data_IF_072808090000
#
_entry.id   IF_072808090000
#
_cell.length_a   1.000
_cell.length_b   1.000
_cell.length_c   1.000
_cell.angle_alpha   90.00
_cell.angle_beta   90.00
_cell.angle_gamma   90.00
#
_symmetry.space_group_name_H-M   'P 1'
#
loop_
_entity.id
_entity.type
_entity.pdbx_description
1 polymer ?
#
# COMPACT_ATOMS: atom_id res chain seq x y z
N UNK A 1 -22.92 -6.95 -13.68
CA UNK A 1 -24.26 -6.35 -13.03
C UNK A 1 -25.25 -5.68 -13.96
N UNK A 2 -26.42 -5.86 -13.58
CA UNK A 2 -27.12 -5.03 -14.95
C UNK A 2 -26.76 -3.88 -14.53
N UNK A 3 -27.20 -3.15 -15.39
CA UNK A 3 -26.83 -1.63 -15.49
C UNK A 3 -27.97 -0.69 -14.19
N UNK A 4 -27.03 0.29 -13.74
CA UNK A 4 -27.81 1.73 -12.37
C UNK A 4 -27.17 0.69 -11.30
N UNK A 5 -26.86 -0.75 -11.10
CA UNK A 5 -26.66 -1.36 -9.80
C UNK A 5 -25.20 -0.89 -9.39
N UNK A 6 -24.99 -0.72 -8.34
CA UNK A 6 -23.36 -0.06 -7.86
C UNK A 6 -23.14 -1.15 -6.52
N UNK A 7 -21.78 -1.68 -6.43
CA UNK A 7 -21.22 -2.30 -5.42
C UNK A 7 -20.94 -1.53 -4.37
N UNK A 8 -21.24 -1.30 -2.99
CA UNK A 8 -20.56 -0.52 -2.30
C UNK A 8 -19.73 -1.33 -1.03
N UNK A 9 -18.35 -0.67 -0.78
CA UNK A 9 -17.58 -1.61 -0.23
C UNK A 9 -16.16 -0.64 0.52
N UNK A 10 -15.98 -0.85 1.42
CA UNK A 10 -14.44 -0.01 1.82
C UNK A 10 -13.60 -0.32 1.17
N UNK A 11 -12.77 0.98 1.05
CA UNK A 11 -11.62 0.60 0.32
C UNK A 11 -10.41 1.96 0.62
N UNK A 12 -9.29 1.98 0.11
CA UNK A 12 -8.21 3.03 0.28
C UNK A 12 -6.96 2.64 0.39
N UNK A 13 -6.39 2.81 -0.26
CA UNK A 13 -4.48 2.34 -0.35
C UNK A 13 -3.89 1.92 1.06
N UNK A 14 -3.95 2.79 2.32
CA UNK A 14 -3.05 2.53 3.29
C UNK A 14 -4.47 2.32 4.08
N UNK A 15 -5.80 1.91 3.85
CA UNK A 15 -6.48 1.15 4.44
C UNK A 15 -6.50 -0.21 4.15
N UNK A 16 -6.32 -0.74 2.75
CA UNK A 16 -6.17 -2.21 2.28
C UNK A 16 -4.88 -2.40 3.12
N UNK A 17 -4.08 -1.95 3.06
CA UNK A 17 -2.66 -2.10 3.87
C UNK A 17 -2.89 -2.80 5.23
N UNK A 18 -3.33 -1.45 5.94
CA UNK A 18 -3.61 -2.17 7.31
C UNK A 18 -4.74 -3.39 7.91
N UNK A 19 -5.68 -3.41 6.50
CA UNK A 19 -6.76 -4.43 6.95
C UNK A 19 -5.94 -6.13 6.62
N UNK A 20 -4.44 -5.83 5.44
CA UNK A 20 -3.71 -6.88 4.92
C UNK A 20 -2.90 -6.99 6.17
N UNK A 21 -2.35 -6.22 6.70
CA UNK A 21 -1.39 -6.46 7.78
C UNK A 21 -2.19 -6.78 8.95
N UNK A 22 -3.73 -6.85 9.12
CA UNK A 22 -4.17 -7.00 10.30
C UNK A 22 -4.34 -8.55 10.07
N UNK A 23 -4.78 -8.74 8.87
CA UNK A 23 -5.30 -10.74 8.41
C UNK A 23 -4.04 -11.57 8.51
N UNK A 24 -2.59 -10.90 8.00
CA UNK A 24 -1.66 -11.66 8.64
C UNK A 24 -0.95 -11.60 10.01
N UNK A 25 -1.93 -11.08 10.92
CA UNK A 25 -1.37 -11.54 12.47
C UNK A 25 -0.85 -10.41 13.50
N UNK A 26 -0.84 -9.02 12.48
CA UNK A 26 0.13 -7.81 13.24
C UNK A 26 -1.15 -6.84 13.26
N UNK A 27 -0.99 -6.39 14.49
CA UNK A 27 -1.54 -4.96 15.31
C UNK A 27 -1.26 -4.30 13.91
N UNK A 28 -2.21 -3.11 13.64
CA UNK A 28 -2.49 -2.34 12.98
C UNK A 28 -3.23 -1.34 13.40
N UNK A 29 -2.42 -0.20 13.28
CA UNK A 29 -3.55 1.03 13.55
C UNK A 29 -3.62 2.24 12.26
N UNK A 30 -5.07 2.83 11.86
CA UNK A 30 -4.81 4.10 11.12
C UNK A 30 -4.70 5.25 11.70
N UNK A 31 -3.98 6.28 11.12
CA UNK A 31 -3.89 7.37 10.96
C UNK A 31 -4.55 8.32 10.19
N UNK A 32 -5.99 8.70 10.33
CA UNK A 32 -6.45 9.74 9.28
C UNK A 32 -7.60 10.25 9.92
N UNK A 33 -8.39 10.95 8.63
CA UNK A 33 -9.79 12.19 9.38
C UNK A 33 -10.48 11.25 7.89
N UNK A 34 -12.03 10.87 8.86
CA UNK A 34 -12.84 10.72 8.22
C UNK A 34 -14.18 11.80 8.64
N UNK A 35 -15.21 11.90 7.60
CA UNK A 35 -16.47 13.20 8.06
C UNK A 35 -17.22 12.87 9.29
N UNK A 36 -18.00 13.01 9.32
CA UNK A 36 -19.57 12.60 10.33
C UNK A 36 -20.67 12.16 9.76
N UNK A 37 -20.24 11.61 8.40
CA UNK A 37 -21.11 10.73 7.74
C UNK A 37 -21.37 9.36 7.88
N UNK A 38 -22.55 8.41 7.46
CA UNK A 38 -22.36 7.18 7.39
C UNK A 38 -21.37 6.37 6.67
N UNK A 39 -20.59 7.29 5.87
CA UNK A 39 -19.48 6.20 5.42
C UNK A 39 -18.34 6.47 6.44
N UNK A 40 -18.39 7.28 6.69
CA UNK A 40 -17.13 7.24 8.02
C UNK A 40 -17.90 6.11 9.27
N UNK A 41 -18.67 5.80 9.35
CA UNK A 41 -19.39 4.82 10.07
C UNK A 41 -19.12 3.40 9.58
N UNK A 42 -19.42 3.51 8.40
CA UNK A 42 -19.16 2.28 7.34
C UNK A 42 -17.85 1.47 7.74
N UNK A 43 -16.71 2.74 7.08
CA UNK A 43 -15.10 2.44 7.54
C UNK A 43 -15.20 1.85 8.65
N UNK A 44 -15.25 2.79 9.94
CA UNK A 44 -14.89 1.72 10.96
C UNK A 44 -15.23 0.77 11.18
N UNK A 45 -16.64 0.36 11.08
CA UNK A 45 -17.29 -0.90 11.51
C UNK A 45 -16.53 -1.69 10.69
N UNK A 46 -16.22 -1.95 9.53
CA UNK A 46 -15.31 -2.49 8.68
C UNK A 46 -14.01 -2.88 9.31
N UNK A 47 -13.04 -1.50 9.80
CA UNK A 47 -11.84 -1.54 10.75
C UNK A 47 -12.22 -2.54 11.84
N UNK A 48 -13.22 -2.24 12.43
CA UNK A 48 -13.10 -3.19 13.75
C UNK A 48 -13.23 -4.28 13.27
N UNK A 49 -14.11 -4.44 12.71
CA UNK A 49 -14.49 -6.55 11.92
C UNK A 49 -13.13 -6.92 11.72
N UNK A 50 -12.17 -6.19 10.75
CA UNK A 50 -10.88 -6.69 10.63
C UNK A 50 -9.79 -6.65 11.59
N UNK A 51 -10.38 -6.34 13.00
CA UNK A 51 -9.23 -5.62 14.37
C UNK A 51 -8.03 -4.28 13.91
N UNK A 52 -8.68 -3.66 13.57
CA UNK A 52 -7.96 -2.51 13.17
C UNK A 52 -8.22 -1.93 13.65
N UNK A 53 -7.17 -1.12 14.60
CA UNK A 53 -7.20 0.30 15.20
C UNK A 53 -7.14 1.49 14.61
N UNK A 54 -8.53 2.30 15.07
CA UNK A 54 -8.84 3.67 15.04
C UNK A 54 -9.17 4.69 15.86
N UNK A 55 -8.17 4.11 16.83
CA UNK A 55 -8.39 5.20 17.85
C UNK A 55 -7.26 6.79 17.70
N UNK A 56 -6.52 6.71 16.34
CA UNK A 56 -6.16 8.17 15.96
C UNK A 56 -6.90 8.44 14.59
N UNK A 57 -8.05 8.06 14.28
CA UNK A 57 -8.68 8.10 13.50
C UNK A 57 -9.92 9.40 13.71
N UNK A 58 -9.43 10.56 13.41
CA UNK A 58 -10.35 12.25 14.10
C UNK A 58 -11.89 11.99 13.26
N UNK A 59 -12.48 12.13 13.41
CA UNK A 59 -14.00 12.77 12.77
C UNK A 59 -13.41 14.30 12.77
N UNK A 60 -13.75 14.77 11.29
CA UNK A 60 -14.25 16.12 11.16
C UNK A 60 -15.30 16.83 11.05
N UNK A 61 -15.89 17.34 11.72
CA UNK A 61 -17.59 17.49 11.73
C UNK A 61 -17.22 18.60 10.73
N UNK A 62 -18.80 17.72 9.90
CA UNK A 62 -19.35 18.88 8.46
C UNK A 62 -18.49 18.75 7.01
N UNK A 63 -17.56 18.22 7.26
CA UNK A 63 -16.51 17.90 6.31
C UNK A 63 -17.35 15.92 5.69
N UNK A 64 -16.96 15.65 4.09
CA UNK A 64 -17.46 14.70 3.86
C UNK A 64 -16.15 13.59 3.93
N UNK A 65 -16.80 12.26 4.27
CA UNK A 65 -15.94 11.39 3.96
C UNK A 65 -15.03 11.15 2.09
N UNK A 66 -14.25 11.06 2.13
CA UNK A 66 -13.62 10.58 0.46
C UNK A 66 -14.48 9.23 0.09
N UNK A 67 -14.85 9.05 -1.29
CA UNK A 67 -15.40 8.64 -1.97
C UNK A 67 -14.34 8.19 -3.41
N UNK A 68 -14.74 6.86 -3.97
CA UNK A 68 -14.10 7.01 -5.44
C UNK A 68 -14.99 5.68 -6.18
N UNK A 69 -15.07 5.66 -7.19
CA UNK A 69 -16.10 4.69 -8.12
C UNK A 69 -15.15 3.96 -9.17
N UNK A 70 -15.21 3.07 -9.46
CA UNK A 70 -14.52 1.85 -10.24
C UNK A 70 -16.11 1.48 -11.20
N UNK A 71 -15.51 2.41 -12.33
CA UNK A 71 -15.89 1.55 -13.72
C UNK A 71 -15.01 0.60 -14.50
N UNK A 72 -15.88 -0.92 -14.66
CA UNK A 72 -15.29 -1.58 -15.60
C UNK A 72 -15.72 -1.37 -17.34
N UNK A 73 -14.55 -1.10 -18.41
CA UNK A 73 -15.41 -1.10 -18.94
C UNK A 73 -14.26 -1.75 -20.56
N UNK A 74 -14.74 -2.56 -20.76
CA UNK A 74 -13.83 -3.57 -21.70
C UNK A 74 -12.36 -3.47 -21.31
N UNK A 75 -12.12 -4.54 -19.60
CA UNK A 75 -11.12 -4.54 -19.52
C UNK A 75 -10.44 -3.57 -18.90
N UNK A 76 -11.62 -2.58 -19.18
CA UNK A 76 -10.08 -1.24 -18.21
C UNK A 76 -10.54 -0.76 -17.16
N UNK A 77 -10.35 -0.75 -15.62
CA UNK A 77 -10.66 -0.63 -14.71
C UNK A 77 -10.43 1.72 -14.83
N UNK A 78 -11.89 1.93 -14.93
CA UNK A 78 -11.52 3.70 -14.64
C UNK A 78 -12.11 3.85 -13.33
N UNK A 79 -11.29 4.95 -12.75
CA UNK A 79 -11.36 5.41 -11.52
C UNK A 79 -11.98 7.09 -11.57
N UNK A 80 -12.69 7.59 -10.67
CA UNK A 80 -13.20 8.52 -10.58
C UNK A 80 -13.51 8.61 -9.16
N UNK A 81 -12.73 10.01 -8.93
CA UNK A 81 -12.70 10.43 -7.11
C UNK A 81 -13.48 11.82 -7.15
N UNK A 82 -14.07 11.15 -5.63
CA UNK A 82 -14.44 11.81 -5.02
C UNK A 82 -14.42 12.67 -3.82
N UNK A 83 -12.87 13.30 -3.83
CA UNK A 83 -11.90 12.85 -2.07
C UNK A 83 -11.94 14.67 -2.14
N UNK A 84 -12.09 15.46 -3.41
CA UNK A 84 -11.50 17.25 -2.77
C UNK A 84 -11.99 17.69 -1.70
N UNK A 85 -11.35 18.57 -0.85
CA UNK A 85 -12.31 18.80 0.14
C UNK A 85 -12.92 17.80 1.22
N UNK A 86 -12.31 16.50 0.85
CA UNK A 86 -12.94 15.19 1.93
C UNK A 86 -12.08 15.69 3.56
N UNK A 87 -12.84 14.68 4.69
CA UNK A 87 -11.89 15.05 5.93
C UNK A 87 -10.60 14.57 5.39
N UNK A 88 -10.33 13.62 4.75
CA UNK A 88 -8.32 12.70 4.87
C UNK A 88 -7.46 14.14 3.93
N UNK A 89 -8.62 14.55 3.21
CA UNK A 89 -7.74 15.48 2.07
C UNK A 89 -7.37 17.09 3.41
N UNK A 90 -8.26 17.45 4.25
CA UNK A 90 -7.52 18.49 5.36
C UNK A 90 -7.20 18.21 6.73
N UNK A 91 -6.49 17.20 6.20
CA UNK A 91 -5.53 16.60 7.66
C UNK A 91 -4.40 17.94 7.83
N UNK A 92 -3.64 17.91 8.93
CA UNK A 92 -2.99 18.78 9.45
C UNK A 92 -1.75 18.16 9.95
N UNK A 93 -0.46 18.69 9.30
CA UNK A 93 0.35 18.64 10.80
C UNK A 93 0.42 18.40 12.00
N UNK A 94 -0.35 19.37 12.72
CA UNK A 94 -1.00 19.65 14.26
C UNK A 94 -1.79 18.53 14.46
N UNK A 95 -2.81 17.80 13.75
CA UNK A 95 -3.50 16.82 13.98
C UNK A 95 -3.04 15.40 14.28
N UNK A 96 -1.59 15.58 13.54
CA UNK A 96 -0.76 14.07 14.27
C UNK A 96 -0.41 13.75 15.35
N UNK A 97 -1.01 13.19 16.36
CA UNK A 97 -0.70 12.50 17.43
C UNK A 97 0.74 11.74 17.56
N UNK A 98 1.61 12.34 18.15
CA UNK A 98 3.06 11.65 18.31
C UNK A 98 2.84 10.68 19.20
N UNK A 99 2.28 10.09 19.92
CA UNK A 99 1.72 9.11 21.02
C UNK A 99 1.78 8.07 19.88
N UNK A 100 1.09 7.61 18.66
CA UNK A 100 0.46 6.51 17.41
C UNK A 100 1.83 6.31 17.22
N UNK A 101 3.15 6.61 17.52
CA UNK A 101 4.54 6.10 16.85
C UNK A 101 5.46 5.51 18.44
N UNK A 102 4.42 5.74 19.29
CA UNK A 102 5.44 5.47 20.87
C UNK A 102 5.88 3.72 21.09
N UNK A 103 4.77 2.92 20.22
CA UNK A 103 4.80 1.52 19.85
C UNK A 103 4.59 0.90 18.77
N UNK A 104 4.70 1.35 17.34
CA UNK A 104 4.74 1.21 15.98
C UNK A 104 6.30 1.11 15.82
N UNK A 105 6.67 -0.78 14.93
CA UNK A 105 7.72 -0.95 14.80
C UNK A 105 7.93 -0.48 13.02
N UNK A 106 6.53 0.24 11.94
CA UNK A 106 6.54 0.48 10.90
C UNK A 106 5.90 1.39 11.13
N UNK A 107 5.91 2.81 9.96
CA UNK A 107 4.74 3.24 9.39
C UNK A 107 4.64 2.97 8.22
N UNK A 108 4.05 3.33 7.56
CA UNK A 108 3.55 3.04 5.86
C UNK A 108 3.31 4.02 5.60
N UNK A 109 2.99 4.91 4.41
CA UNK A 109 2.79 5.79 3.93
C UNK A 109 2.24 6.25 2.16
N UNK A 110 1.32 6.40 1.81
CA UNK A 110 1.48 6.46 0.37
C UNK A 110 1.53 7.63 -0.41
N UNK A 111 1.87 8.03 -1.46
CA UNK A 111 1.79 8.85 -2.52
C UNK A 111 0.45 9.05 -2.61
N UNK A 112 -0.37 8.38 -2.88
CA UNK A 112 -2.17 9.52 -2.69
C UNK A 112 -2.05 9.85 -1.44
N UNK A 113 -1.27 9.66 -0.17
CA UNK A 113 -1.62 11.02 0.96
C UNK A 113 -0.75 12.47 0.83
N UNK A 114 0.11 12.00 0.16
CA UNK A 114 0.62 13.48 -0.43
C UNK A 114 -0.14 14.21 -1.52
N UNK A 115 -0.54 13.33 -2.29
CA UNK A 115 -1.27 13.90 -3.43
C UNK A 115 -2.20 14.98 -3.57
N UNK A 116 -3.34 14.11 -2.13
CA UNK A 116 -4.76 14.65 -2.11
C UNK A 116 -4.67 15.92 -1.84
N UNK A 117 -3.43 16.63 -0.84
CA UNK A 117 -3.93 17.85 -0.94
C UNK A 117 -2.10 18.43 -0.49
N UNK A 118 -1.81 19.72 0.00
CA UNK A 118 -0.69 20.37 0.69
C UNK A 118 -0.67 19.97 2.03
N UNK A 119 -1.71 20.15 2.46
CA UNK A 119 -1.68 19.73 4.24
C UNK A 119 -1.40 18.51 4.45
N UNK A 120 -2.05 17.64 4.04
CA UNK A 120 -1.83 16.30 3.54
C UNK A 120 -0.51 15.57 3.40
N UNK A 121 0.21 16.09 2.35
CA UNK A 121 1.49 15.94 2.40
C UNK A 121 2.67 16.53 3.27
N UNK A 122 2.41 17.63 3.90
CA UNK A 122 3.14 18.26 5.12
C UNK A 122 2.95 17.48 6.28
N UNK A 123 1.62 16.36 6.51
CA UNK A 123 1.24 15.67 7.09
C UNK A 123 2.38 14.62 7.03
N UNK A 124 2.22 13.78 6.50
CA UNK A 124 2.83 12.85 5.65
C UNK A 124 4.51 12.92 5.72
N UNK A 125 5.32 14.37 5.71
CA UNK A 125 6.26 14.78 6.13
C UNK A 125 6.52 14.82 7.52
N UNK A 126 6.10 15.17 8.48
CA UNK A 126 6.20 14.86 9.86
C UNK A 126 5.79 13.33 10.24
N UNK A 127 4.97 13.25 9.69
CA UNK A 127 4.82 11.79 10.30
C UNK A 127 6.43 10.73 10.28
N UNK A 128 7.41 11.35 8.85
CA UNK A 128 8.13 10.37 8.52
C UNK A 128 9.43 11.24 9.88
N UNK A 129 9.70 12.11 9.97
CA UNK A 129 9.96 13.25 10.90
C UNK A 129 10.06 12.18 11.89
N UNK A 130 8.94 12.49 12.81
CA UNK A 130 8.70 11.84 13.69
C UNK A 130 9.28 10.36 13.87
N UNK A 131 8.59 9.59 13.23
CA UNK A 131 9.28 8.14 12.97
C UNK A 131 10.75 8.13 13.05
N UNK A 132 11.19 8.92 11.98
CA UNK A 132 12.81 8.99 12.52
C UNK A 132 13.20 9.21 13.80
N UNK A 133 12.48 10.38 14.40
CA UNK A 133 13.22 10.81 15.70
C UNK A 133 13.16 10.10 16.82
N UNK A 134 11.73 9.03 16.44
CA UNK A 134 11.51 7.84 17.67
C UNK A 134 12.26 6.33 17.11
N UNK A 135 12.88 5.87 16.11
CA UNK A 135 13.35 5.17 15.83
C UNK A 135 12.39 3.88 14.80
N UNK A 136 11.50 4.44 14.72
CA UNK A 136 10.56 3.33 13.85
C UNK A 136 10.92 3.66 12.08
N UNK A 137 10.70 2.54 11.82
CA UNK A 137 10.78 2.35 10.21
C UNK A 137 9.37 2.92 9.69
N UNK A 138 10.14 3.90 8.39
CA UNK A 138 9.14 4.54 7.36
C UNK A 138 9.14 3.42 6.38
N UNK A 139 7.93 2.80 5.92
CA UNK A 139 7.62 2.26 4.59
C UNK A 139 6.73 3.17 3.87
N UNK A 140 6.89 2.90 2.64
CA UNK A 140 6.38 4.17 1.72
C UNK A 140 6.00 3.41 0.42
N UNK A 141 4.72 3.18 -0.35
CA UNK A 141 4.25 2.65 -1.64
C UNK A 141 4.22 4.25 -2.60
N UNK A 142 4.93 4.48 -3.65
CA UNK A 142 4.35 5.71 -4.64
C UNK A 142 3.11 5.90 -4.56
N UNK A 143 2.51 4.17 -5.22
CA UNK A 143 1.08 4.29 -5.66
C UNK A 143 0.92 5.88 -6.61
N UNK A 144 1.33 6.10 -7.58
CA UNK A 144 1.23 7.21 -8.86
C UNK A 144 -0.05 6.96 -9.21
N UNK A 145 -0.52 8.29 -9.11
CA UNK A 145 -2.05 8.30 -9.54
C UNK A 145 -2.02 9.97 -10.35
N UNK A 146 -1.75 9.95 -11.29
CA UNK A 146 -1.62 11.32 -11.99
C UNK A 146 -3.05 12.53 -12.40
N UNK A 147 -4.17 11.32 -11.86
CA UNK A 147 -5.48 12.41 -11.72
C UNK A 147 -5.23 12.98 -10.57
N UNK A 148 -4.52 12.95 -9.67
CA UNK A 148 -4.51 13.57 -8.39
C UNK A 148 -3.52 14.72 -8.31
N UNK A 149 -2.40 15.03 -9.29
CA UNK A 149 -1.27 15.70 -9.21
C UNK A 149 -0.05 15.19 -10.94
N UNK A 150 0.22 16.30 -11.09
CA UNK A 150 1.22 16.53 -12.42
C UNK A 150 2.12 15.89 -12.10
N UNK A 151 2.55 15.00 -13.14
CA UNK A 151 3.82 14.14 -12.99
C UNK A 151 5.09 14.68 -12.56
N UNK A 152 5.60 15.85 -12.90
CA UNK A 152 6.91 16.15 -12.65
C UNK A 152 6.64 16.38 -11.26
N UNK A 153 5.55 17.59 -10.26
CA UNK A 153 5.22 17.37 -9.31
C UNK A 153 5.63 15.86 -8.15
N UNK A 154 4.79 14.98 -8.58
CA UNK A 154 4.78 13.75 -8.29
C UNK A 154 6.35 13.64 -8.35
N UNK A 155 6.79 13.19 -9.46
CA UNK A 155 8.60 13.08 -9.46
C UNK A 155 9.25 13.29 -8.67
N UNK A 156 8.89 14.74 -8.06
CA UNK A 156 9.80 15.69 -7.47
C UNK A 156 9.79 14.94 -6.02
N UNK A 157 8.52 15.12 -5.04
CA UNK A 157 8.18 14.74 -4.50
C UNK A 157 8.17 13.35 -3.81
N UNK A 158 7.69 12.56 -4.84
CA UNK A 158 8.57 11.01 -4.53
C UNK A 158 9.68 10.63 -4.38
N UNK A 159 10.50 11.37 -5.38
CA UNK A 159 12.23 10.79 -5.42
C UNK A 159 12.52 11.55 -4.11
N UNK A 160 11.76 12.77 -3.01
CA UNK A 160 12.52 13.45 -2.28
C UNK A 160 12.08 12.76 -1.19
N UNK A 161 10.81 11.65 -0.80
CA UNK A 161 10.48 11.17 0.02
C UNK A 161 11.11 9.49 0.12
N UNK A 162 11.90 8.82 -1.33
CA UNK A 162 12.58 7.62 -1.30
C UNK A 162 13.81 7.87 -0.58
N UNK A 163 14.62 9.19 -0.46
CA UNK A 163 15.69 9.37 0.45
C UNK A 163 15.42 9.32 2.00
N UNK A 164 14.29 9.41 2.16
CA UNK A 164 14.10 9.25 3.63
C UNK A 164 13.22 8.34 4.52
N UNK A 165 12.81 7.25 3.54
CA UNK A 165 12.30 5.73 4.00
C UNK A 165 13.36 4.29 4.02
N UNK A 166 13.18 3.87 4.78
CA UNK A 166 13.50 2.79 5.28
C UNK A 166 13.35 1.24 4.18
N UNK A 167 12.16 1.31 3.56
CA UNK A 167 11.36 0.43 2.77
C UNK A 167 10.50 0.79 1.64
N UNK A 168 11.10 1.03 0.47
CA UNK A 168 10.59 1.62 -0.56
C UNK A 168 9.65 0.36 -1.65
N UNK A 169 7.99 0.58 -1.75
CA UNK A 169 7.45 -0.62 -2.24
C UNK A 169 7.05 -0.04 -3.32
N UNK A 170 7.56 0.24 -4.63
CA UNK A 170 6.62 0.43 -6.02
C UNK A 170 6.02 -0.54 -6.78
N UNK A 171 5.19 -0.17 -7.31
CA UNK A 171 5.01 -1.04 -8.41
C UNK A 171 5.97 -0.53 -9.92
N UNK A 172 6.13 -2.02 -10.84
CA UNK A 172 7.22 -1.40 -12.27
C UNK A 172 6.08 -0.82 -12.79
N UNK A 173 5.40 -0.20 -13.37
CA UNK A 173 4.87 0.98 -14.36
C UNK A 173 4.65 1.83 -13.51
N UNK A 174 4.64 2.01 -12.65
CA UNK A 174 4.42 3.89 -11.68
C UNK A 174 5.96 3.81 -11.57
N UNK A 175 6.62 3.09 -11.27
CA UNK A 175 8.26 3.05 -11.14
C UNK A 175 8.97 3.43 -12.41
N UNK A 176 8.67 3.14 -13.47
CA UNK A 176 9.12 3.46 -15.06
C UNK A 176 8.38 4.91 -15.30
N UNK A 177 7.25 5.24 -15.01
CA UNK A 177 6.98 6.47 -15.45
C UNK A 177 7.87 7.74 -14.28
N UNK A 178 8.44 7.64 -13.22
CA UNK A 178 8.75 7.95 -12.52
C UNK A 178 10.30 8.23 -12.33
N UNK A 179 10.89 7.06 -12.92
CA UNK A 179 12.57 7.26 -13.49
C UNK A 179 12.81 7.37 -14.97
N UNK A 180 11.87 7.07 -15.95
CA UNK A 180 12.35 6.58 -17.26
C UNK A 180 12.73 5.60 -17.47
N UNK A 181 13.36 4.77 -16.47
CA UNK A 181 14.07 3.58 -16.87
C UNK A 181 13.22 2.33 -17.09
N UNK A 182 13.26 1.69 -18.02
CA UNK A 182 12.37 0.24 -18.54
C UNK A 182 12.75 -0.94 -17.79
N UNK A 183 14.25 -1.11 -17.37
CA UNK A 183 14.95 -2.51 -16.96
C UNK A 183 14.78 -2.17 -15.80
N UNK A 184 14.08 -3.27 -14.68
CA UNK A 184 13.67 -3.50 -13.29
C UNK A 184 14.73 -3.37 -12.37
N UNK A 185 15.89 -4.15 -12.81
CA UNK A 185 17.07 -3.98 -12.41
C UNK A 185 17.60 -2.66 -12.06
N UNK A 186 17.82 -1.76 -13.20
CA UNK A 186 18.36 -0.66 -13.16
C UNK A 186 17.36 0.42 -12.32
N UNK A 187 16.13 -0.03 -12.20
CA UNK A 187 14.97 0.65 -11.23
C UNK A 187 15.33 0.66 -9.98
N UNK A 188 15.33 -0.64 -9.73
CA UNK A 188 15.97 -0.91 -8.28
C UNK A 188 17.15 -0.31 -7.46
N UNK A 189 18.12 -0.58 -8.84
CA UNK A 189 19.38 0.69 -8.72
C UNK A 189 19.01 1.80 -8.09
N UNK A 190 18.74 2.39 -9.63
CA UNK A 190 18.47 3.75 -9.44
C UNK A 190 17.58 4.29 -7.79
N UNK A 191 16.90 3.18 -7.32
CA UNK A 191 16.08 3.73 -5.88
C UNK A 191 17.18 3.49 -5.00
N UNK A 192 17.74 2.07 -4.80
CA UNK A 192 18.54 1.68 -3.89
C UNK A 192 20.12 3.30 -3.44
N UNK A 193 20.17 3.85 -4.87
CA UNK A 193 21.22 4.78 -4.85
C UNK A 193 20.43 6.17 -4.20
N UNK A 194 19.47 6.35 -4.28
CA UNK A 194 18.80 7.52 -3.62
C UNK A 194 18.89 7.06 -2.11
N UNK A 195 19.16 6.05 -1.78
CA UNK A 195 19.15 5.71 -0.24
C UNK A 195 18.09 4.81 0.32
N UNK A 196 17.35 4.04 -0.37
CA UNK A 196 15.76 3.20 -0.05
C UNK A 196 16.96 1.54 0.12
N UNK A 197 16.91 1.20 1.84
CA UNK A 197 18.15 0.21 1.78
C UNK A 197 17.37 -1.41 1.38
N UNK A 198 15.51 -1.27 1.22
CA UNK A 198 14.80 -2.09 1.11
C UNK A 198 14.00 -1.72 0.38
N UNK A 199 13.90 -2.52 -1.14
CA UNK A 199 12.92 -2.16 -2.19
C UNK A 199 12.07 -3.49 -2.69
N UNK A 200 10.88 -3.35 -2.80
CA UNK A 200 10.04 -5.04 -3.43
C UNK A 200 9.59 -3.78 -4.65
N UNK A 201 9.92 -4.18 -5.77
CA UNK A 201 9.62 -3.53 -6.84
C UNK A 201 8.27 -4.81 -7.62
N UNK A 202 7.49 -4.34 -7.16
CA UNK A 202 6.02 -5.22 -7.76
C UNK A 202 6.20 -5.33 -9.16
N UNK A 203 5.69 -6.62 -10.01
CA UNK A 203 5.50 -6.63 -11.24
C UNK A 203 4.61 -7.70 -11.95
N UNK A 204 3.53 -7.04 -10.86
CA UNK A 204 2.43 -8.13 -11.39
C UNK A 204 2.23 -9.95 -11.82
N UNK A 205 1.98 -10.19 -12.99
CA UNK A 205 1.93 -11.91 -12.63
C UNK A 205 3.54 -12.20 -13.05
N UNK A 206 4.29 -11.33 -12.67
CA UNK A 206 5.59 -11.81 -13.04
C UNK A 206 6.20 -11.98 -11.34
N UNK A 207 5.42 -11.35 -10.30
CA UNK A 207 6.20 -11.59 -9.35
C UNK A 207 6.94 -10.66 -8.62
N UNK A 208 8.21 -9.91 -8.06
CA UNK A 208 8.98 -9.08 -7.84
C UNK A 208 10.11 -9.42 -7.57
N UNK A 209 10.67 -8.08 -7.75
CA UNK A 209 12.55 -7.64 -7.69
C UNK A 209 12.48 -7.54 -6.19
N UNK A 210 13.08 -8.19 -5.32
CA UNK A 210 13.52 -7.49 -3.82
C UNK A 210 14.71 -7.50 -4.23
N UNK A 211 15.15 -6.24 -3.17
CA UNK A 211 16.17 -6.02 -2.67
C UNK A 211 16.74 -5.37 -1.27
N UNK A 212 17.61 -6.05 -1.10
CA UNK A 212 18.08 -5.76 0.79
C UNK A 212 19.27 -5.38 0.74
N UNK A 213 20.14 -3.77 0.72
CA UNK A 213 21.36 -3.55 1.39
C UNK A 213 22.16 -3.85 -0.07
N UNK A 214 21.61 -4.11 -1.11
CA UNK A 214 22.27 -4.19 -2.28
C UNK A 214 22.52 -5.82 -3.01
N UNK A 215 22.06 -6.48 -2.56
CA UNK A 215 21.28 -8.16 -2.49
C UNK A 215 19.86 -7.79 -3.14
N UNK A 216 19.76 -8.68 -4.71
CA UNK A 216 18.81 -8.50 -5.59
C UNK A 216 18.22 -10.51 -5.56
N UNK A 217 16.84 -10.31 -5.40
CA UNK A 217 16.54 -11.82 -5.73
C UNK A 217 15.23 -11.63 -6.36
N UNK A 218 15.34 -12.20 -7.61
CA UNK A 218 13.77 -11.99 -8.16
C UNK A 218 12.82 -12.86 -7.65
N UNK A 219 11.42 -13.23 -7.16
CA UNK A 219 10.95 -14.01 -6.74
C UNK A 219 9.61 -14.42 -7.50
N UNK A 220 9.47 -15.39 -8.00
CA UNK A 220 8.00 -15.42 -9.11
C UNK A 220 6.60 -15.62 -8.02
N UNK A 221 5.58 -15.03 -8.79
CA UNK A 221 4.62 -15.03 -8.23
C UNK A 221 3.83 -16.24 -8.54
N UNK A 222 2.94 -17.12 -7.72
CA UNK A 222 2.33 -18.10 -8.15
C UNK A 222 1.20 -17.64 -9.42
N UNK A 223 1.29 -18.98 -9.96
CA UNK A 223 0.06 -18.77 -11.19
C UNK A 223 -1.50 -18.87 -10.63
N UNK A 224 -2.49 -17.95 -10.66
CA UNK A 224 -3.57 -18.10 -10.12
C UNK A 224 -5.05 -17.37 -11.61
N UNK A 225 -5.82 -17.46 -11.31
CA UNK A 225 -6.62 -16.96 -12.07
C UNK A 225 -7.55 -15.90 -11.86
N UNK A 226 -7.05 -15.14 -12.48
CA UNK A 226 -7.06 -13.30 -12.07
C UNK A 226 -8.99 -12.91 -12.35
N UNK A 227 -9.46 -12.24 -11.58
CA UNK A 227 -10.33 -11.89 -11.80
C UNK A 227 -10.75 -10.75 -11.23
N UNK A 228 -9.91 -9.88 -10.44
CA UNK A 228 -9.83 -8.32 -10.07
C UNK A 228 -8.82 -7.86 -9.34
N UNK A 229 -7.69 -7.09 -10.21
CA UNK A 229 -6.49 -6.99 -9.43
C UNK A 229 -6.04 -5.70 -8.44
N UNK A 230 -7.60 -5.19 -8.14
CA UNK A 230 -8.06 -3.91 -7.48
C UNK A 230 -7.34 -4.24 -5.94
N UNK A 231 -6.48 -3.17 -5.53
CA UNK A 231 -5.36 -3.67 -4.23
C UNK A 231 -4.33 -5.08 -4.09
N UNK A 232 -4.23 -5.56 -4.94
CA UNK A 232 -3.29 -6.53 -5.11
C UNK A 232 -1.40 -5.81 -4.36
N UNK A 233 -1.34 -4.34 -4.75
CA UNK A 233 -0.13 -4.12 -4.22
C UNK A 233 -0.66 -3.48 -2.59
N UNK A 234 -1.32 -3.72 -2.51
CA UNK A 234 -1.85 -2.66 -1.08
C UNK A 234 -1.80 -4.55 0.13
N UNK A 235 -2.52 -5.48 -0.62
CA UNK A 235 -2.46 -6.71 -0.34
C UNK A 235 -1.01 -6.61 -0.06
N UNK A 236 -0.07 -6.82 -1.04
CA UNK A 236 1.39 -7.27 -1.03
C UNK A 236 1.86 -6.50 0.40
N UNK A 237 1.75 -5.21 0.25
CA UNK A 237 2.73 -4.30 1.21
C UNK A 237 2.38 -4.53 2.56
N UNK A 238 0.86 -4.60 3.19
CA UNK A 238 0.57 -5.22 4.25
C UNK A 238 1.25 -6.50 4.61
N UNK A 239 0.79 -7.57 3.77
CA UNK A 239 1.62 -8.86 4.14
C UNK A 239 2.94 -8.81 4.42
N UNK A 240 3.97 -8.14 3.33
CA UNK A 240 5.31 -7.89 3.08
C UNK A 240 5.50 -6.94 4.71
N UNK A 241 5.19 -6.15 4.96
CA UNK A 241 5.35 -5.31 6.49
C UNK A 241 5.09 -6.31 7.57
N UNK A 242 3.99 -7.27 7.49
CA UNK A 242 3.71 -8.05 8.25
C UNK A 242 4.86 -8.99 8.56
N UNK A 243 5.53 -9.56 7.85
CA UNK A 243 6.27 -10.78 7.78
C UNK A 243 7.68 -10.26 7.89
N UNK A 244 7.81 -8.76 7.73
CA UNK A 244 9.25 -8.03 8.54
C UNK A 244 9.26 -7.58 9.95
N UNK A 245 7.89 -7.46 10.25
CA UNK A 245 7.85 -7.05 11.44
C UNK A 245 7.79 -8.31 12.56
N UNK A 246 7.98 -9.34 11.71
CA UNK A 246 8.08 -10.73 12.28
C UNK A 246 9.36 -11.63 12.04
N UNK A 247 10.17 -10.27 11.97
CA UNK A 247 11.59 -10.59 11.95
C UNK A 247 12.20 -11.83 10.42
N UNK A 248 11.05 -12.11 9.80
CA UNK A 248 11.50 -12.74 8.55
C UNK A 248 12.55 -11.63 7.34
N UNK A 249 13.00 -13.00 6.58
CA UNK A 249 14.43 -12.28 5.72
C UNK A 249 13.32 -11.36 4.90
N UNK A 250 13.94 -10.05 4.03
CA UNK A 250 13.14 -9.24 3.13
C UNK A 250 12.65 -10.64 1.72
N UNK A 251 13.32 -11.46 1.59
CA UNK A 251 13.41 -12.77 0.20
C UNK A 251 12.00 -13.44 0.61
N UNK A 252 11.86 -13.97 2.02
CA UNK A 252 10.61 -14.74 2.76
C UNK A 252 9.62 -13.41 2.80
N UNK A 253 9.66 -12.25 3.26
CA UNK A 253 8.80 -11.66 3.07
C UNK A 253 7.89 -11.34 1.40
N UNK A 254 8.86 -11.53 0.72
CA UNK A 254 8.30 -10.69 -0.43
C UNK A 254 7.46 -11.85 -1.05
N UNK A 255 8.28 -13.50 -1.46
CA UNK A 255 7.59 -14.46 -1.28
C UNK A 255 6.01 -14.85 -0.96
N UNK A 256 5.90 -14.14 0.31
CA UNK A 256 5.04 -14.80 1.29
C UNK A 256 3.88 -13.59 0.45
N UNK A 257 4.34 -12.28 0.44
CA UNK A 257 3.44 -10.87 0.09
C UNK A 257 3.01 -11.06 -1.40
N UNK A 258 3.69 -12.00 -2.41
CA UNK A 258 3.64 -12.45 -3.43
C UNK A 258 2.58 -13.43 -3.76
N UNK A 259 2.18 -14.24 -2.77
CA UNK A 259 1.32 -14.97 -2.54
C UNK A 259 -0.19 -15.15 -2.40
N UNK A 260 0.12 -13.62 -0.53
CA UNK A 260 -1.03 -12.96 -0.80
C UNK A 260 -1.73 -12.23 -1.79
N UNK A 261 -0.59 -11.17 -2.58
CA UNK A 261 -1.16 -10.75 -3.76
C UNK A 261 -1.62 -11.57 -4.70
N UNK A 262 -1.56 -12.68 -4.89
CA UNK A 262 -1.69 -13.99 -5.70
C UNK A 262 -3.29 -14.12 -5.23
N UNK A 263 -3.64 -14.58 -4.22
CA UNK A 263 -4.86 -14.98 -3.99
C UNK A 263 -5.73 -13.97 -3.73
N UNK A 264 -5.24 -12.40 -3.34
CA UNK A 264 -6.61 -11.40 -3.41
C UNK A 264 -6.95 -11.12 -4.45
N UNK A 265 -6.69 -11.40 -5.97
CA UNK A 265 -6.47 -11.01 -7.01
C UNK A 265 -7.56 -12.20 -7.83
N UNK A 266 -7.88 -13.19 -6.90
CA UNK A 266 -8.71 -14.19 -7.59
C UNK A 266 -10.24 -14.29 -6.97
N UNK A 267 -10.73 -12.47 -5.97
CA UNK A 267 -12.14 -12.48 -5.79
C UNK A 267 -12.42 -10.82 -6.24
N UNK A 268 -13.40 -10.18 -6.11
CA UNK A 268 -14.18 -8.79 -6.28
C UNK A 268 -13.62 -8.22 -5.19
N UNK A 269 -13.61 -6.78 -5.37
CA UNK A 269 -12.99 -5.65 -4.40
C UNK A 269 -11.70 -6.10 -3.75
N UNK A 270 -11.39 -4.72 -3.28
CA UNK A 270 -9.56 -4.22 -2.25
C UNK A 270 -9.86 -5.61 -1.36
N UNK A 271 -10.15 -4.62 -0.40
CA UNK A 271 -10.36 -5.27 1.37
C UNK A 271 -11.15 -6.99 1.12
N UNK A 272 -11.92 -6.74 0.66
CA UNK A 272 -12.68 -8.20 0.65
C UNK A 272 -12.30 -9.30 0.37
N UNK A 273 -11.34 -9.35 -0.82
CA UNK A 273 -10.66 -10.41 -1.38
C UNK A 273 -9.00 -10.32 -0.79
N UNK A 274 -8.58 -10.13 0.20
CA UNK A 274 -7.53 -10.12 1.41
C UNK A 274 -7.21 -11.08 1.21
N UNK A 275 -6.16 -12.28 1.13
CA UNK A 275 -6.49 -13.55 2.19
C UNK A 275 -6.19 -13.46 3.74
N UNK A 276 -6.11 -14.15 4.71
CA UNK A 276 -6.20 -14.55 5.80
C UNK A 276 -4.50 -15.37 5.64
N UNK A 277 -3.65 -15.45 6.73
CA UNK A 277 -2.47 -16.27 6.95
C UNK A 277 -2.66 -17.70 6.73
N UNK A 278 -3.39 -18.33 7.16
CA UNK A 278 -3.78 -20.09 6.76
C UNK A 278 -3.91 -19.78 5.75
N UNK A 279 -5.02 -19.56 4.44
CA UNK A 279 -4.71 -19.45 3.22
C UNK A 279 -3.45 -19.43 2.46
N UNK A 280 -2.98 -18.04 2.66
CA UNK A 280 -1.41 -17.93 2.27
C UNK A 280 -0.42 -18.75 2.50
N UNK A 281 -0.35 -19.77 3.49
CA UNK A 281 0.22 -20.40 4.16
C UNK A 281 0.02 -22.06 3.19
N UNK A 282 -1.20 -22.26 3.22
CA UNK A 282 -1.77 -23.26 2.67
C UNK A 282 -1.49 -23.25 1.18
N UNK A 283 -0.85 -22.37 0.30
CA UNK A 283 -1.07 -21.88 -1.03
C UNK A 283 0.67 -22.04 -1.31
N UNK A 284 1.42 -21.31 -0.27
CA UNK A 284 2.69 -21.82 -0.27
C UNK A 284 3.41 -23.07 -0.46
N UNK A 285 2.60 -23.77 0.64
CA UNK A 285 2.82 -25.39 0.31
C UNK A 285 2.69 -25.83 -0.84
N UNK A 286 1.51 -25.22 -1.35
CA UNK A 286 1.56 -26.33 -2.55
C UNK A 286 2.63 -25.47 -3.76
N UNK A 287 2.62 -24.52 -3.67
CA UNK A 287 4.10 -24.17 -4.48
C UNK A 287 5.12 -23.56 -4.43
N UNK A 288 5.54 -24.68 -3.13
CA UNK A 288 7.11 -24.32 -2.63
C UNK A 288 7.95 -24.85 -4.02
N UNK A 289 7.90 -25.10 -4.79
CA UNK A 289 8.42 -25.69 -5.79
C UNK A 289 9.09 -24.33 -6.98
N UNK A 290 8.02 -23.81 -7.17
CA UNK A 290 7.40 -22.39 -8.15
C UNK A 290 8.21 -21.54 -7.82
N UNK A 291 8.01 -21.06 -6.41
CA UNK A 291 8.03 -19.75 -5.85
C UNK A 291 9.54 -19.09 -6.22
N UNK A 292 10.73 -19.89 -6.26
CA UNK A 292 12.10 -20.20 -5.78
C UNK A 292 12.82 -20.33 -7.14
N UNK A 293 12.35 -20.24 -8.36
CA UNK A 293 12.92 -20.26 -9.43
C UNK A 293 12.95 -19.07 -9.93
N UNK A 294 14.21 -18.40 -9.65
CA UNK A 294 14.70 -17.31 -10.42
C UNK A 294 15.25 -17.49 -11.73
N UNK A 295 14.59 -16.78 -13.17
CA UNK A 295 15.16 -16.76 -14.18
C UNK A 295 16.62 -16.16 -14.17
N UNK A 296 18.07 -17.07 -14.54
CA UNK A 296 19.13 -16.32 -14.70
C UNK A 296 18.80 -14.66 -15.37
N UNK A 297 19.20 -13.97 -14.25
CA UNK A 297 19.31 -12.70 -14.73
C UNK A 297 20.74 -12.14 -15.39
#
# INVERSE_FOLDING_TARGET
MGPGKWNAGVGGDVSNVAVAAARQGTRSTMLTQLGDDDFAAEIRNSWAAEGVNDAYVRTLVGAETGMYFITHDAGEHKFEYRRSGSAASQVRPEDLSEGVFDNAAIVHLSGISQAISASARATTDKAIAIAKKKGVKVSYDPNLRLKLWPLEEARKVILDTVRKVDIFLPGLDDARILTGIEEPVDIVRFFADLGAPIIALTMGDRGVLAANDGDMRFISSPKVDAVDATGAGDCFDGAFLSQLINEYSVFDAAAYAATAAAISIQGHGAAKSIPNREAVLALQEQCRGEIWTAPEI
#
